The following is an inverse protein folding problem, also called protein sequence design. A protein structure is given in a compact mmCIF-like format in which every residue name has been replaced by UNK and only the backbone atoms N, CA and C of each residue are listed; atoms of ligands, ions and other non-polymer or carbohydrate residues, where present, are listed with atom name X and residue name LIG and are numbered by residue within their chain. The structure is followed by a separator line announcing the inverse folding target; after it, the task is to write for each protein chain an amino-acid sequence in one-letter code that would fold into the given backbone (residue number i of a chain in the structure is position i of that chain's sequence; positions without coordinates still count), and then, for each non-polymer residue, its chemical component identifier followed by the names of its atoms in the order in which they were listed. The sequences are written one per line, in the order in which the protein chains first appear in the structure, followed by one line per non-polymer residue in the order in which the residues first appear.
data_IF_996360021783
#
_entry.id   IF_996360021783
#
_cell.length_a   1.000
_cell.length_b   1.000
_cell.length_c   1.000
_cell.angle_alpha   90.00
_cell.angle_beta   90.00
_cell.angle_gamma   90.00
#
_symmetry.space_group_name_H-M   'P 1'
#
loop_
_entity.id
_entity.type
_entity.pdbx_description
1 polymer ?
#
# COMPACT_ATOMS: atom_id res chain seq x y z
N UNK A 1 19.21 -0.79 21.36
CA UNK A 1 18.07 -1.01 20.52
C UNK A 1 17.46 0.95 20.18
N UNK A 2 17.81 0.75 18.83
CA UNK A 2 18.06 2.05 18.39
C UNK A 2 17.02 2.75 17.50
N UNK A 3 15.58 2.27 17.55
CA UNK A 3 14.45 2.87 17.21
C UNK A 3 13.85 3.97 17.90
N UNK A 4 14.05 3.74 19.29
CA UNK A 4 13.45 5.29 19.77
C UNK A 4 13.86 6.27 19.85
N UNK A 5 15.77 6.43 19.67
CA UNK A 5 16.45 7.80 19.35
C UNK A 5 16.39 7.53 17.51
N UNK A 6 16.46 7.31 16.58
CA UNK A 6 15.63 7.47 15.62
C UNK A 6 14.83 7.96 15.07
N UNK A 7 13.54 7.33 16.00
CA UNK A 7 12.09 8.28 15.72
C UNK A 7 12.08 9.44 16.14
N UNK A 8 12.65 9.65 17.25
CA UNK A 8 13.17 10.95 17.85
C UNK A 8 13.88 12.16 17.20
N UNK A 9 14.97 11.38 16.55
CA UNK A 9 15.52 12.29 15.60
C UNK A 9 14.53 12.53 14.01
N UNK A 10 14.17 11.64 13.61
CA UNK A 10 13.01 11.74 12.29
C UNK A 10 12.07 12.64 12.86
N UNK A 11 11.30 12.44 14.30
CA UNK A 11 10.22 13.83 14.37
C UNK A 11 10.96 15.43 14.23
N UNK A 12 11.80 15.51 14.79
CA UNK A 12 12.48 16.62 15.08
C UNK A 12 13.53 16.93 13.62
N UNK A 13 13.06 16.06 12.29
CA UNK A 13 13.48 17.00 11.27
C UNK A 13 12.27 17.55 10.12
N UNK A 14 12.55 18.45 9.56
CA UNK A 14 12.01 18.46 8.59
C UNK A 14 11.75 17.64 7.06
N UNK A 15 12.66 17.26 7.09
CA UNK A 15 12.38 16.21 6.02
C UNK A 15 11.90 15.10 5.86
N UNK A 16 11.42 14.88 7.20
CA UNK A 16 11.37 13.17 7.20
C UNK A 16 9.91 13.19 8.45
N UNK A 17 9.54 12.00 8.51
CA UNK A 17 8.13 11.69 9.47
C UNK A 17 8.79 10.84 10.19
N UNK A 18 8.27 10.96 11.37
CA UNK A 18 8.14 10.01 12.58
C UNK A 18 7.73 8.48 11.76
N UNK A 19 7.96 7.50 12.76
CA UNK A 19 7.57 5.70 12.55
C UNK A 19 6.46 5.84 12.98
N UNK A 20 5.67 5.19 12.61
CA UNK A 20 4.24 5.37 12.70
C UNK A 20 3.97 3.92 13.85
N UNK A 21 3.25 4.15 15.25
CA UNK A 21 2.61 2.76 15.77
C UNK A 21 3.02 1.69 15.18
N UNK A 22 3.34 0.57 15.50
CA UNK A 22 2.63 -1.21 15.29
C UNK A 22 1.33 -1.66 15.27
N UNK A 23 0.99 -0.40 16.93
CA UNK A 23 -0.17 -0.69 17.70
C UNK A 23 -1.44 -0.09 16.63
N UNK A 24 -0.71 1.54 16.12
CA UNK A 24 -2.03 2.06 14.99
C UNK A 24 -2.01 1.02 13.77
N UNK A 25 -1.10 0.63 13.27
CA UNK A 25 -1.03 -0.02 12.13
C UNK A 25 -1.96 -1.38 12.52
N UNK A 26 -2.16 -1.97 13.42
CA UNK A 26 -2.67 -2.47 13.75
C UNK A 26 -4.37 -2.51 13.88
N UNK A 27 -4.69 -1.73 14.36
CA UNK A 27 -5.83 -1.15 14.72
C UNK A 27 -6.27 -0.68 13.48
N UNK A 28 -6.05 0.34 12.62
CA UNK A 28 -5.99 0.35 11.16
C UNK A 28 -6.45 -0.66 10.17
N UNK A 29 -5.65 -1.49 10.29
CA UNK A 29 -6.24 -3.12 9.52
C UNK A 29 -7.20 -4.08 10.01
N UNK A 30 -7.10 -3.91 11.38
CA UNK A 30 -8.53 -4.41 12.09
C UNK A 30 -9.78 -4.09 11.74
N UNK A 31 -9.77 -2.67 11.03
CA UNK A 31 -11.03 -2.35 10.30
C UNK A 31 -11.37 -2.99 9.02
N UNK A 32 -10.57 -3.44 8.12
CA UNK A 32 -10.35 -4.25 6.97
C UNK A 32 -10.35 -5.79 7.07
N UNK A 33 -9.54 -6.22 7.79
CA UNK A 33 -9.62 -7.84 8.06
C UNK A 33 -8.91 -8.17 9.51
N UNK A 34 -9.23 -9.29 10.00
CA UNK A 34 -8.92 -9.88 11.32
C UNK A 34 -7.29 -9.51 11.58
N UNK A 35 -6.56 -9.63 12.37
CA UNK A 35 -5.06 -9.17 12.89
C UNK A 35 -4.72 -10.98 13.07
N UNK A 36 -5.54 -11.84 12.77
CA UNK A 36 -4.93 -13.11 13.37
C UNK A 36 -4.61 -13.67 11.97
N UNK A 37 -4.88 -13.00 10.98
CA UNK A 37 -4.24 -13.38 9.39
C UNK A 37 -2.22 -12.85 9.62
N UNK A 38 -1.90 -13.95 9.98
CA UNK A 38 -0.34 -13.80 10.23
C UNK A 38 0.64 -14.35 9.05
N UNK A 39 -0.05 -15.06 8.02
CA UNK A 39 0.65 -15.61 7.25
C UNK A 39 1.47 -14.71 5.92
N UNK A 40 2.87 -14.79 5.81
CA UNK A 40 3.87 -13.39 5.08
C UNK A 40 3.34 -12.28 6.02
N UNK A 41 3.71 -11.59 5.15
CA UNK A 41 3.07 -10.32 5.83
C UNK A 41 1.83 -9.96 6.72
N UNK A 42 1.27 -10.67 6.32
CA UNK A 42 -0.49 -10.91 7.01
C UNK A 42 -0.73 -9.34 7.20
N UNK A 43 -1.41 -9.03 8.20
CA UNK A 43 -2.30 -7.72 8.14
C UNK A 43 -1.53 -6.37 8.08
N UNK A 44 -0.08 -6.73 8.46
CA UNK A 44 0.58 -5.59 8.57
C UNK A 44 0.20 -5.30 7.09
N UNK A 45 0.67 -5.77 6.08
CA UNK A 45 0.74 -4.84 4.50
C UNK A 45 -0.82 -4.24 4.38
N UNK A 46 -1.45 -4.76 5.03
CA UNK A 46 -3.04 -3.74 4.57
C UNK A 46 -2.56 -2.44 5.36
N UNK A 47 -2.23 -2.50 6.71
CA UNK A 47 -1.79 -1.20 7.52
C UNK A 47 -1.08 -0.22 6.72
N UNK A 48 -0.06 -0.70 6.57
CA UNK A 48 0.82 -0.37 5.86
C UNK A 48 0.07 0.60 4.13
N UNK A 49 -0.42 -0.32 3.43
CA UNK A 49 -1.51 0.44 2.58
C UNK A 49 -2.34 1.46 3.05
N UNK A 50 -2.97 1.10 4.45
CA UNK A 50 -3.75 2.12 4.85
C UNK A 50 -3.19 3.37 5.20
N UNK A 51 -2.00 3.52 5.72
CA UNK A 51 -0.49 4.28 6.50
C UNK A 51 -0.22 4.89 4.97
N UNK A 52 -0.38 4.84 3.95
CA UNK A 52 0.06 5.20 2.72
C UNK A 52 -1.19 5.82 2.20
N UNK A 53 -2.47 5.89 2.28
CA UNK A 53 -3.75 6.77 1.76
C UNK A 53 -3.33 7.32 2.96
N UNK A 54 -3.29 7.44 4.29
CA UNK A 54 -3.59 8.42 4.87
C UNK A 54 -2.73 9.83 5.17
N UNK A 55 -1.47 9.23 4.28
CA UNK A 55 -0.37 10.11 3.96
C UNK A 55 -0.62 10.25 2.63
N UNK A 56 -1.89 10.63 1.97
CA UNK A 56 -1.81 10.47 0.58
C UNK A 56 -1.18 10.66 -0.58
N UNK A 57 -0.58 9.44 0.05
CA UNK A 57 0.04 8.28 -1.05
C UNK A 57 -1.12 7.53 -1.74
N UNK A 58 -2.00 8.20 -2.75
CA UNK A 58 -3.07 7.85 -3.28
C UNK A 58 -2.91 6.15 -4.29
N UNK A 59 -1.49 6.24 -4.89
CA UNK A 59 -1.32 5.25 -6.17
C UNK A 59 -0.49 4.24 -5.33
N UNK A 60 -0.69 3.08 -5.20
CA UNK A 60 0.33 2.17 -4.31
C UNK A 60 0.29 1.28 -5.74
N UNK A 61 1.50 0.45 -5.90
CA UNK A 61 1.84 -0.68 -6.39
C UNK A 61 2.81 -1.80 -5.65
N UNK A 62 1.72 -2.88 -5.44
CA UNK A 62 1.52 -4.04 -4.56
C UNK A 62 2.23 -4.99 -5.79
N UNK A 63 4.37 -5.26 -5.80
CA UNK A 63 4.86 -6.47 -6.57
C UNK A 63 4.68 -7.54 -5.94
N UNK A 64 4.27 -8.33 -6.02
CA UNK A 64 4.27 -9.56 -5.38
C UNK A 64 5.10 -11.20 -6.41
N UNK A 65 5.50 -11.76 -5.82
CA UNK A 65 5.66 -13.06 -6.48
C UNK A 65 5.00 -13.99 -7.03
N UNK A 66 4.91 -14.02 -8.20
CA UNK A 66 3.64 -15.31 -8.53
C UNK A 66 3.82 -16.47 -7.35
N UNK A 67 2.12 -16.86 -7.35
CA UNK A 67 1.78 -17.39 -6.30
C UNK A 67 1.57 -17.77 -5.02
N UNK A 68 2.18 -15.80 -4.85
CA UNK A 68 1.98 -15.62 -3.19
C UNK A 68 0.53 -15.49 -2.58
N UNK A 69 0.20 -16.91 -1.98
CA UNK A 69 -0.75 -17.42 -1.53
C UNK A 69 -1.08 -16.03 -0.35
N UNK A 70 -0.56 -15.48 0.32
CA UNK A 70 -0.62 -15.07 1.43
C UNK A 70 -1.03 -13.33 0.71
N UNK A 71 -0.22 -13.16 -0.63
CA UNK A 71 -0.74 -11.74 -0.93
C UNK A 71 -1.69 -11.94 -1.62
N UNK A 72 -2.21 -13.12 -2.39
CA UNK A 72 -3.49 -13.01 -2.52
C UNK A 72 -4.82 -12.98 -1.82
N UNK A 73 -4.36 -13.24 -0.60
CA UNK A 73 -5.30 -12.98 0.17
C UNK A 73 -5.57 -11.64 1.16
N UNK A 74 -4.69 -11.08 1.72
CA UNK A 74 -4.40 -9.84 2.33
C UNK A 74 -4.06 -8.80 1.40
N UNK A 75 -3.02 -8.83 0.37
CA UNK A 75 -3.09 -7.76 -0.44
C UNK A 75 -3.77 -7.80 -1.61
N UNK A 76 -4.52 -8.50 -2.62
CA UNK A 76 -5.34 -8.27 -3.53
C UNK A 76 -6.87 -8.34 -2.86
N UNK A 77 -6.93 -9.64 -1.88
CA UNK A 77 -8.17 -9.77 -1.36
C UNK A 77 -8.80 -8.10 -1.01
N UNK A 78 -8.24 -7.67 0.19
CA UNK A 78 -8.81 -5.97 0.55
C UNK A 78 -8.64 -4.77 -0.70
N UNK A 79 -8.24 -5.03 -1.91
CA UNK A 79 -8.33 -3.64 -2.45
C UNK A 79 -9.63 -3.09 -3.05
N UNK A 80 -10.40 -3.87 -2.85
CA UNK A 80 -12.11 -3.94 -3.07
C UNK A 80 -12.44 -2.90 -1.75
N UNK A 81 -12.10 -3.44 -0.73
CA UNK A 81 -12.85 -2.54 0.42
C UNK A 81 -11.49 -1.22 0.91
N UNK A 82 -10.65 -1.35 0.45
CA UNK A 82 -9.52 -0.11 0.86
C UNK A 82 -10.32 1.12 -0.28
N UNK A 83 -10.69 0.70 -1.60
CA UNK A 83 -10.99 1.51 -2.53
C UNK A 83 -12.77 2.19 -2.15
N UNK A 84 -13.50 1.55 -0.95
CA UNK A 84 -14.67 1.85 -0.52
C UNK A 84 -14.58 2.52 0.38
N UNK A 85 -13.16 2.39 1.63
CA UNK A 85 -13.01 3.64 2.61
C UNK A 85 -12.18 4.70 2.05
N UNK A 86 -11.46 4.46 0.73
CA UNK A 86 -10.38 5.30 0.30
C UNK A 86 -11.02 5.33 -1.04
N UNK A 87 -11.52 6.76 -1.41
CA UNK A 87 -11.76 6.62 -2.89
C UNK A 87 -11.21 7.16 -3.60
N UNK A 88 -9.80 7.61 -3.19
CA UNK A 88 -8.63 8.05 -4.12
C UNK A 88 -8.12 7.06 -4.20
N UNK A 89 -7.80 5.89 -3.39
CA UNK A 89 -6.90 4.39 -4.02
C UNK A 89 -6.96 4.06 -5.41
N UNK A 90 -5.68 4.33 -5.57
CA UNK A 90 -5.51 3.76 -6.93
C UNK A 90 -4.38 2.40 -6.39
N UNK A 91 -4.90 1.66 -6.50
CA UNK A 91 -3.74 -0.01 -5.85
C UNK A 91 -3.94 -0.91 -7.16
N UNK A 92 -2.39 -1.07 -7.44
CA UNK A 92 -2.58 -2.48 -8.64
C UNK A 92 -1.34 -3.41 -8.04
N UNK A 93 -2.01 -4.52 -8.25
CA UNK A 93 -1.46 -5.40 -8.31
C UNK A 93 -0.78 -6.44 -9.06
N UNK A 94 0.64 -6.25 -9.31
CA UNK A 94 1.64 -7.19 -10.52
C UNK A 94 2.09 -8.26 -9.95
N UNK A 95 1.77 -9.03 -10.42
CA UNK A 95 2.43 -10.30 -10.68
C UNK A 95 4.21 -10.45 -11.14
N UNK A 96 5.00 -10.33 -10.46
CA UNK A 96 6.88 -10.34 -10.96
C UNK A 96 6.92 -12.13 -11.11
N UNK A 97 6.40 -13.02 -12.18
CA UNK A 97 7.11 -13.79 -12.67
C UNK A 97 7.76 -14.47 -13.74
N UNK A 98 8.92 -15.15 -13.60
CA UNK A 98 9.52 -15.11 -15.01
C UNK A 98 8.67 -15.97 -16.85
N UNK A 99 8.42 -16.57 -16.12
CA UNK A 99 7.34 -16.97 -16.86
C UNK A 99 6.21 -16.31 -17.66
N UNK A 100 5.91 -14.77 -17.10
CA UNK A 100 4.99 -14.17 -17.41
C UNK A 100 5.87 -12.60 -18.43
N UNK A 101 5.07 -12.47 -19.32
CA UNK A 101 5.87 -11.24 -20.79
C UNK A 101 5.96 -10.25 -19.48
N UNK A 102 7.00 -9.81 -19.88
CA UNK A 102 7.84 -8.32 -18.87
C UNK A 102 7.10 -7.23 -19.37
N UNK A 103 5.66 -7.14 -20.84
CA UNK A 103 4.95 -6.97 -21.21
C UNK A 103 3.74 -6.10 -20.69
N UNK A 104 3.42 -7.73 -20.17
CA UNK A 104 2.20 -7.59 -18.94
C UNK A 104 2.07 -6.43 -17.44
N UNK A 105 3.47 -6.44 -16.87
CA UNK A 105 3.64 -6.02 -16.44
C UNK A 105 3.88 -4.35 -16.49
N UNK A 106 4.37 -4.31 -17.54
CA UNK A 106 4.57 -2.97 -17.87
C UNK A 106 3.05 -2.44 -18.43
N UNK A 107 1.97 -2.79 -18.61
CA UNK A 107 1.21 -2.21 -19.59
C UNK A 107 0.05 -2.19 -18.08
N UNK A 108 0.17 -3.11 -16.96
CA UNK A 108 -0.32 -3.01 -15.49
C UNK A 108 -0.74 -1.42 -15.02
N UNK A 109 1.40 -1.14 -14.94
CA UNK A 109 1.82 -0.22 -14.57
C UNK A 109 1.77 1.20 -15.23
N UNK A 110 1.51 1.08 -16.72
CA UNK A 110 1.38 1.98 -17.36
C UNK A 110 -0.56 2.37 -17.13
N UNK A 111 -1.14 1.68 -16.78
CA UNK A 111 -2.42 1.84 -16.80
C UNK A 111 -2.92 2.25 -15.62
N UNK A 112 -2.57 1.51 -14.33
CA UNK A 112 -2.09 2.53 -13.23
C UNK A 112 -1.80 4.07 -13.60
N UNK A 113 -0.17 4.43 -13.70
CA UNK A 113 0.15 6.00 -14.36
C UNK A 113 -0.82 6.66 -14.95
N UNK A 114 -1.45 5.99 -15.89
CA UNK A 114 -2.59 6.58 -16.83
C UNK A 114 -3.51 7.30 -16.08
N UNK A 115 -4.33 6.25 -14.34
CA UNK A 115 -5.06 6.81 -14.09
C UNK A 115 -4.79 7.89 -13.08
N UNK A 116 -3.55 7.84 -12.54
CA UNK A 116 -2.81 8.79 -11.27
C UNK A 116 -2.80 10.33 -12.51
N UNK A 117 -2.05 10.05 -13.65
CA UNK A 117 -2.42 11.04 -13.97
C UNK A 117 -3.60 12.35 -14.72
N UNK A 118 -4.79 11.34 -14.64
CA UNK A 118 -5.82 11.92 -15.33
C UNK A 118 -6.26 12.08 -13.67
N UNK A 119 -5.91 12.13 -12.49
CA UNK A 119 -6.64 12.18 -11.49
C UNK A 119 -5.90 13.90 -11.02
N UNK A 120 -4.56 13.60 -11.34
CA UNK A 120 -3.38 14.81 -10.90
C UNK A 120 -4.11 15.78 -12.03
N UNK A 121 -4.49 15.95 -13.29
CA UNK A 121 -4.81 16.54 -13.93
C UNK A 121 -6.48 17.31 -14.05
N UNK A 122 -7.11 16.44 -12.80
CA UNK A 122 -8.42 17.16 -12.31
C UNK A 122 -8.54 17.42 -11.31
N UNK A 123 -7.38 17.41 -9.93
CA UNK A 123 -6.88 18.10 -9.01
C UNK A 123 -6.36 19.37 -9.21
N UNK A 124 -5.07 19.65 -10.73
CA UNK A 124 -4.82 20.81 -10.73
C UNK A 124 -5.64 21.68 -11.80
N UNK A 125 -6.55 21.39 -11.81
CA UNK A 125 -8.22 21.99 -12.64
C UNK A 125 -9.42 23.00 -11.37
N UNK A 126 -9.09 22.15 -10.05
CA UNK A 126 -9.98 22.53 -9.40
C UNK A 126 -9.30 23.74 -8.35
#
# INVERSE_FOLDING_TARGET
MIEKPMDKALRKSERFDGIQSIQDLAEDASKILSIGNQTGEGWFLTGEMIELLKHDVNNIVCMQPFGCLPNHVVGKGVIKELRRQYPKANIAAIDYDPGVSIVNQLNRIRLMMATANKTLAKETIS
#
